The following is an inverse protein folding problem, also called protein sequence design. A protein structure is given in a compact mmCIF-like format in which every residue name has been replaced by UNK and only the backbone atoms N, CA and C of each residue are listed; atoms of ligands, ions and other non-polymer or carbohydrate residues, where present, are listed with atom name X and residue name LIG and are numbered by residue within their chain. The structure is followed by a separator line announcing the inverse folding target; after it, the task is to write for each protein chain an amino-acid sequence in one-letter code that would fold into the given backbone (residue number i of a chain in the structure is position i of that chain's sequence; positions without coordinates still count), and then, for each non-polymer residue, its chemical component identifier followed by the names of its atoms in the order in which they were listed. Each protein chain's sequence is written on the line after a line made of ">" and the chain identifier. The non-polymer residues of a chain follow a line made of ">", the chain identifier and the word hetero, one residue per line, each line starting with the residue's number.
data_IF_306905707250
#
_entry.id   IF_306905707250
#
_cell.length_a   1.000
_cell.length_b   1.000
_cell.length_c   1.000
_cell.angle_alpha   90.00
_cell.angle_beta   90.00
_cell.angle_gamma   90.00
#
_symmetry.space_group_name_H-M   'P 1'
#
loop_
_entity.id
_entity.type
_entity.pdbx_description
1 polymer ?
#
# COMPACT_ATOMS: atom_id res chain seq x y z
N UNK A 1 -13.10 12.61 -0.11
CA UNK A 1 -12.83 11.73 0.22
C UNK A 1 -11.71 10.56 0.09
N UNK A 2 -10.95 9.41 1.07
CA UNK A 2 -10.13 8.80 0.24
C UNK A 2 -10.52 7.89 -0.13
N UNK A 3 -10.23 7.55 -1.66
CA UNK A 3 -10.27 6.30 -2.38
C UNK A 3 -10.46 4.92 -1.55
N UNK A 4 -9.98 4.49 -0.42
CA UNK A 4 -9.79 3.51 0.38
C UNK A 4 -10.89 3.61 1.49
N UNK A 5 -11.35 4.73 2.13
CA UNK A 5 -12.11 4.88 2.44
C UNK A 5 -13.58 4.32 1.73
N UNK A 6 -13.70 4.66 0.42
CA UNK A 6 -14.64 4.82 -0.58
C UNK A 6 -14.82 3.45 -1.26
N UNK A 7 -13.78 2.84 -0.98
CA UNK A 7 -13.71 1.59 -1.26
C UNK A 7 -13.88 0.36 -0.35
N UNK A 8 -13.26 0.12 1.06
CA UNK A 8 -13.12 -0.56 1.31
C UNK A 8 -14.33 -0.12 2.83
N UNK A 9 -14.48 1.26 2.87
CA UNK A 9 -15.40 1.10 4.00
C UNK A 9 -14.97 1.15 5.43
N UNK A 10 -13.85 2.06 5.11
CA UNK A 10 -12.95 1.97 6.40
C UNK A 10 -12.50 3.05 6.65
N UNK A 11 -11.74 3.86 7.70
CA UNK A 11 -11.43 5.49 7.96
C UNK A 11 -10.11 5.23 7.79
N UNK A 12 -9.68 6.17 6.99
CA UNK A 12 -8.41 6.73 6.39
C UNK A 12 -7.76 7.95 7.09
N UNK A 13 -6.57 8.35 7.65
CA UNK A 13 -6.18 9.68 8.22
C UNK A 13 -4.98 9.89 8.03
N UNK A 14 -4.64 10.49 7.09
CA UNK A 14 -3.25 10.22 6.42
C UNK A 14 -2.52 11.84 6.83
N UNK A 15 -1.01 12.02 7.37
CA UNK A 15 -0.75 12.99 8.39
C UNK A 15 0.99 12.95 7.49
N UNK A 16 1.54 13.78 8.08
CA UNK A 16 2.78 13.82 7.47
C UNK A 16 4.00 12.84 8.91
N UNK A 17 4.45 12.33 7.59
CA UNK A 17 5.22 11.52 8.32
C UNK A 17 7.02 12.08 8.72
N UNK A 18 7.07 12.30 9.77
CA UNK A 18 8.59 13.10 10.57
C UNK A 18 10.11 12.60 10.50
N UNK A 19 10.03 11.18 10.94
CA UNK A 19 10.62 10.90 10.87
C UNK A 19 11.90 10.41 9.90
N UNK A 20 11.47 10.77 8.33
CA UNK A 20 11.80 10.17 7.19
C UNK A 20 13.67 10.83 6.94
N UNK A 21 13.66 11.83 8.16
CA UNK A 21 14.95 12.46 7.86
C UNK A 21 16.41 11.26 8.60
N UNK A 22 15.36 9.74 9.33
CA UNK A 22 16.22 9.17 9.97
C UNK A 22 16.88 7.64 8.75
N UNK A 23 15.90 8.05 7.21
CA UNK A 23 16.37 7.03 7.04
C UNK A 23 17.84 6.79 5.71
N UNK A 24 18.02 5.81 5.36
CA UNK A 24 19.02 5.93 4.82
C UNK A 24 18.70 6.80 3.33
N UNK A 25 19.77 7.83 2.91
CA UNK A 25 19.54 8.45 1.70
C UNK A 25 18.92 8.15 0.86
N UNK A 26 19.18 6.65 0.39
CA UNK A 26 18.62 6.20 -0.92
C UNK A 26 17.30 5.50 -1.05
N UNK A 27 16.60 5.54 0.80
CA UNK A 27 15.37 5.25 0.57
C UNK A 27 14.51 7.20 0.24
N UNK A 28 15.29 7.91 1.10
CA UNK A 28 14.58 9.15 0.63
C UNK A 28 14.48 9.92 -0.62
N UNK A 29 15.83 9.19 -1.64
CA UNK A 29 16.09 9.41 -3.51
C UNK A 29 14.91 9.01 -3.96
N UNK A 30 14.02 7.49 -3.33
CA UNK A 30 13.37 6.91 -4.36
C UNK A 30 11.88 6.80 -3.64
N UNK A 31 11.32 7.71 -2.70
CA UNK A 31 10.08 7.85 -2.50
C UNK A 31 9.72 8.98 -1.41
N UNK A 32 8.71 9.54 -1.30
CA UNK A 32 7.95 10.43 -0.46
C UNK A 32 7.22 9.74 0.12
N UNK A 33 7.06 9.97 1.56
CA UNK A 33 6.20 9.36 2.70
C UNK A 33 4.83 10.74 3.22
N UNK A 34 4.07 9.73 4.00
CA UNK A 34 3.32 9.85 4.64
C UNK A 34 2.64 9.04 5.40
N UNK A 35 2.65 9.42 6.62
CA UNK A 35 2.15 8.69 7.74
C UNK A 35 0.35 8.23 7.71
N UNK A 36 -0.30 6.99 7.89
CA UNK A 36 -2.06 6.91 7.93
C UNK A 36 -2.18 6.08 8.80
N UNK A 37 -3.66 6.43 9.24
CA UNK A 37 -3.71 5.48 9.91
C UNK A 37 -5.44 4.41 9.25
N UNK A 38 -5.21 3.64 8.62
CA UNK A 38 -6.06 3.09 7.76
C UNK A 38 -7.08 2.05 9.02
N UNK A 39 -8.21 2.03 9.23
CA UNK A 39 -8.86 1.18 9.51
C UNK A 39 -8.42 0.70 10.87
N UNK A 40 -7.66 1.84 11.92
CA UNK A 40 -7.08 1.50 13.00
C UNK A 40 -5.38 0.67 12.90
N UNK A 41 -5.12 0.91 11.84
CA UNK A 41 -3.91 0.18 11.47
C UNK A 41 -3.09 0.90 11.02
N UNK A 42 -1.96 1.40 11.70
CA UNK A 42 -0.63 2.31 11.67
C UNK A 42 -0.01 2.08 10.53
N UNK A 43 0.09 3.32 9.59
CA UNK A 43 0.62 2.45 7.82
C UNK A 43 1.39 3.47 7.21
N UNK A 44 2.57 3.45 6.90
CA UNK A 44 3.30 4.60 6.25
C UNK A 44 3.40 4.19 4.26
N UNK A 45 2.64 5.05 3.97
CA UNK A 45 1.92 5.36 2.63
C UNK A 45 3.57 5.96 1.99
N UNK A 46 3.73 4.86 0.73
CA UNK A 46 5.46 5.27 0.16
C UNK A 46 4.46 5.81 -1.17
N UNK A 47 5.51 6.99 -1.87
CA UNK A 47 4.99 7.17 -3.11
C UNK A 47 6.12 7.24 -4.05
N UNK A 48 6.70 6.68 -5.19
CA UNK A 48 7.46 6.40 -5.84
C UNK A 48 7.43 7.68 -6.72
N UNK A 49 9.00 7.98 -6.33
CA UNK A 49 9.49 9.21 -7.29
C UNK A 49 9.51 8.72 -8.89
N UNK A 50 10.21 7.67 -9.17
CA UNK A 50 10.20 7.18 -10.32
C UNK A 50 10.08 6.04 -10.49
N UNK A 51 10.38 5.05 -11.40
CA UNK A 51 10.27 3.57 -11.89
C UNK A 51 10.30 2.93 -10.38
N UNK A 52 9.68 2.02 -10.55
CA UNK A 52 9.59 0.96 -9.25
C UNK A 52 10.68 0.43 -9.88
N UNK A 53 10.86 -0.37 -8.77
CA UNK A 53 12.60 -1.41 -8.65
C UNK A 53 11.74 -2.75 -8.62
N UNK A 54 12.78 -3.56 -8.86
CA UNK A 54 12.39 -5.21 -9.01
C UNK A 54 11.39 -5.48 -7.87
N UNK A 55 10.68 -6.54 -7.64
CA UNK A 55 9.95 -6.84 -6.94
C UNK A 55 10.76 -7.24 -5.54
N UNK A 56 12.22 -7.79 -5.76
CA UNK A 56 12.78 -8.24 -4.76
C UNK A 56 13.34 -7.01 -4.12
N UNK A 57 13.86 -6.16 -4.97
CA UNK A 57 14.53 -5.05 -4.35
C UNK A 57 13.02 -4.14 -3.24
N UNK A 58 11.96 -4.22 -3.83
CA UNK A 58 10.57 -3.61 -3.04
C UNK A 58 10.79 -4.08 -2.12
N UNK A 59 11.02 -6.06 -2.05
CA UNK A 59 10.09 -6.58 -0.75
C UNK A 59 11.77 -5.62 0.15
N UNK A 60 12.68 -5.70 -0.43
CA UNK A 60 14.01 -5.17 0.74
C UNK A 60 13.34 -3.89 1.29
N UNK A 61 13.22 -3.04 0.51
CA UNK A 61 12.71 -1.82 0.82
C UNK A 61 11.41 -1.72 1.85
N UNK A 62 10.46 -2.80 1.65
CA UNK A 62 9.19 -2.63 2.65
C UNK A 62 9.74 -2.90 4.09
N UNK A 63 10.71 -4.03 4.33
CA UNK A 63 11.29 -4.37 5.55
C UNK A 63 12.15 -3.80 6.33
N UNK A 64 12.63 -2.62 5.67
CA UNK A 64 13.60 -1.32 6.20
C UNK A 64 12.42 -0.59 6.57
N UNK A 65 11.51 0.01 5.94
CA UNK A 65 10.67 0.77 6.05
C UNK A 65 9.83 0.28 7.44
N UNK A 66 9.56 -0.77 7.46
CA UNK A 66 9.18 -1.43 8.25
C UNK A 66 9.38 -1.95 9.59
N UNK A 67 10.74 -1.85 9.38
CA UNK A 67 11.95 -1.77 10.87
C UNK A 67 11.97 -0.83 11.22
N UNK A 68 12.04 0.42 10.42
CA UNK A 68 12.38 1.92 11.09
C UNK A 68 10.95 2.86 11.50
N UNK A 69 9.75 2.39 10.71
CA UNK A 69 8.59 3.32 11.23
C UNK A 69 7.99 2.01 11.90
N UNK A 70 7.93 0.94 12.30
CA UNK A 70 6.85 0.19 13.17
C UNK A 70 5.57 0.42 12.69
N UNK A 71 5.55 0.76 10.97
CA UNK A 71 4.04 0.67 10.03
C UNK A 71 4.05 -0.34 9.45
N UNK A 72 2.56 -0.31 8.97
CA UNK A 72 2.84 -1.16 7.54
C UNK A 72 3.10 -0.74 5.82
N UNK A 73 3.69 -0.82 5.27
CA UNK A 73 4.05 -0.20 4.44
C UNK A 73 2.96 -0.32 3.17
N UNK A 74 2.35 0.82 2.61
CA UNK A 74 1.27 0.99 1.43
C UNK A 74 2.17 1.76 0.07
N UNK A 75 2.26 1.16 -0.91
CA UNK A 75 2.28 2.32 -2.15
C UNK A 75 1.42 2.48 -2.59
N UNK A 76 1.68 3.83 -2.77
CA UNK A 76 0.62 4.19 -3.45
C UNK A 76 1.00 4.78 -5.27
N UNK A 77 0.31 4.49 -6.12
CA UNK A 77 1.09 4.33 -7.75
C UNK A 77 -0.38 4.74 -8.32
N UNK A 78 0.41 5.68 -9.58
CA UNK A 78 -0.64 6.17 -10.22
C UNK A 78 -1.01 4.97 -11.38
N UNK A 79 -0.57 3.94 -11.68
CA UNK A 79 -0.60 3.17 -12.56
C UNK A 79 0.13 2.03 -12.05
N UNK A 80 -0.35 0.57 -12.29
CA UNK A 80 -0.08 -0.42 -12.65
C UNK A 80 -0.33 -1.76 -13.50
N UNK A 81 0.68 -2.27 -13.24
CA UNK A 81 0.80 -2.88 -15.04
C UNK A 81 -0.10 -4.51 -14.37
N UNK A 82 -0.58 -5.26 -15.52
CA UNK A 82 -1.01 -6.92 -14.67
C UNK A 82 0.01 -7.41 -14.30
N UNK A 83 1.04 -7.57 -14.69
CA UNK A 83 2.30 -8.66 -14.38
C UNK A 83 3.11 -8.05 -12.72
N UNK A 84 3.04 -6.22 -12.77
CA UNK A 84 3.38 -5.93 -11.54
C UNK A 84 2.68 -6.07 -10.35
N UNK A 85 0.87 -5.98 -10.73
CA UNK A 85 0.45 -5.95 -9.69
C UNK A 85 -0.07 -7.84 -9.18
N UNK A 86 0.28 -8.56 -10.05
CA UNK A 86 0.62 -9.91 -9.75
C UNK A 86 1.58 -10.37 -8.67
N UNK A 87 2.67 -9.68 -9.05
CA UNK A 87 3.87 -9.38 -8.22
C UNK A 87 3.64 -9.25 -6.92
N UNK A 88 3.28 -7.84 -6.90
CA UNK A 88 2.39 -7.04 -5.50
C UNK A 88 2.16 -8.64 -4.57
N UNK A 89 1.16 -9.17 -5.50
CA UNK A 89 0.13 -9.35 -4.86
C UNK A 89 0.73 -11.18 -4.42
N UNK A 90 1.38 -11.87 -5.32
CA UNK A 90 2.32 -12.65 -4.67
C UNK A 90 3.39 -12.33 -3.27
N UNK A 91 3.83 -11.41 -3.55
CA UNK A 91 4.63 -10.44 -2.28
C UNK A 91 3.69 -9.70 -0.99
N UNK A 92 2.92 -10.40 -1.41
CA UNK A 92 1.93 -9.46 0.03
C UNK A 92 2.12 -8.19 -0.18
N UNK A 93 2.46 -7.34 -1.39
CA UNK A 93 3.05 -6.21 -0.99
C UNK A 93 1.62 -5.46 -0.82
N UNK A 94 1.35 -4.29 -0.06
CA UNK A 94 0.21 -3.73 0.12
C UNK A 94 0.26 -2.56 -0.99
N UNK A 95 -0.73 -2.43 -1.63
CA UNK A 95 -1.17 -1.02 -2.69
C UNK A 95 -2.20 -0.52 -2.77
N UNK A 96 -2.08 0.56 -3.83
CA UNK A 96 -3.45 1.21 -3.99
C UNK A 96 -3.01 2.02 -4.88
N UNK A 97 -3.98 1.99 -6.02
CA UNK A 97 -4.04 2.95 -7.25
C UNK A 97 -5.32 3.78 -7.51
N UNK A 98 -5.39 5.05 -6.92
CA UNK A 98 -6.61 5.54 -6.26
C UNK A 98 -7.47 5.54 -7.60
N UNK A 99 -8.95 5.27 -7.34
CA UNK A 99 -9.82 5.33 -8.32
C UNK A 99 -9.78 4.11 -8.82
N UNK A 100 -8.97 2.69 -8.65
CA UNK A 100 -8.74 1.55 -9.86
C UNK A 100 -8.72 0.43 -8.80
N UNK A 101 -7.93 0.52 -8.19
CA UNK A 101 -7.57 -0.57 -7.24
C UNK A 101 -6.79 -0.45 -6.20
N UNK A 102 -7.09 -1.11 -5.00
CA UNK A 102 -6.42 -1.69 -3.44
C UNK A 102 -6.41 -2.79 -3.05
N UNK A 103 -5.18 -2.80 -2.56
CA UNK A 103 -4.75 -4.11 -1.97
C UNK A 103 -4.30 -3.91 -0.80
N UNK A 104 -4.68 -4.52 0.39
CA UNK A 104 -4.08 -4.08 1.74
C UNK A 104 -4.49 -5.76 2.45
N UNK A 105 -3.80 -6.33 2.37
CA UNK A 105 -3.86 -7.76 3.63
C UNK A 105 -3.70 -7.53 5.03
N UNK A 106 -2.91 -6.46 4.96
CA UNK A 106 -2.97 -6.18 6.77
C UNK A 106 -4.34 -6.47 7.28
N UNK A 107 -5.57 -6.31 6.58
CA UNK A 107 -6.59 -5.63 7.10
C UNK A 107 -7.74 -7.04 7.14
N UNK A 108 -7.00 -8.04 6.85
CA UNK A 108 -7.63 -9.81 6.62
C UNK A 108 -8.36 -10.02 5.38
N UNK A 109 -8.21 -10.91 5.73
CA UNK A 109 -9.36 -11.99 4.12
C UNK A 109 -10.64 -11.17 4.01
N UNK A 110 -11.44 -10.79 5.21
CA UNK A 110 -13.14 -10.66 5.15
C UNK A 110 -12.80 -9.25 3.93
N UNK A 111 -12.14 -8.33 4.72
CA UNK A 111 -11.93 -7.08 3.49
C UNK A 111 -11.89 -7.75 1.95
N UNK A 112 -10.87 -8.14 2.09
CA UNK A 112 -10.32 -8.96 0.69
C UNK A 112 -11.38 -9.60 -0.13
N UNK A 113 -11.94 -10.33 0.31
CA UNK A 113 -13.22 -10.84 -0.15
C UNK A 113 -14.29 -10.36 -0.41
N UNK A 114 -14.79 -9.35 0.17
CA UNK A 114 -16.00 -8.71 0.18
C UNK A 114 -15.38 -7.61 -1.61
N UNK A 115 -13.88 -7.45 -1.32
CA UNK A 115 -13.86 -6.48 -3.06
C UNK A 115 -13.87 -7.89 -4.24
N UNK A 116 -13.70 -8.76 -3.74
CA UNK A 116 -13.78 -9.83 -4.49
C UNK A 116 -14.90 -9.91 -5.66
N UNK A 117 -15.50 -10.76 -4.07
CA UNK A 117 -17.05 -10.66 -4.65
C UNK A 117 -17.73 -9.69 -5.13
N UNK A 118 -17.54 -7.96 -4.94
CA UNK A 118 -18.00 -7.17 -5.58
C UNK A 118 -18.13 -7.29 -7.06
N UNK A 119 -16.66 -7.78 -6.97
CA UNK A 119 -15.95 -7.51 -8.28
C UNK A 119 -16.48 -8.64 -9.35
N UNK A 120 -16.96 -10.25 -9.08
CA UNK A 120 -17.09 -10.59 -9.58
C UNK A 120 -18.27 -10.92 -9.60
N UNK A 121 -19.12 -10.21 -9.12
CA UNK A 121 -20.45 -10.77 -9.10
C UNK A 121 -21.01 -11.98 -8.57
N UNK A 122 -19.94 -12.70 -8.33
CA UNK A 122 -20.60 -14.01 -8.51
C UNK A 122 -20.44 -14.66 -7.35
N UNK A 123 -20.84 -14.37 -7.49
CA UNK A 123 -21.15 -15.06 -6.91
C UNK A 123 -20.90 -15.80 -6.61
N UNK A 124 -20.31 -16.29 -5.72
CA UNK A 124 -19.97 -17.24 -5.40
C UNK A 124 -20.35 -17.03 -4.21
N UNK A 125 -20.25 -17.02 -4.14
CA UNK A 125 -20.63 -17.02 -3.41
C UNK A 125 -21.41 -17.28 -3.14
#
# INVERSE_FOLDING_TARGET
>A
MDYITKTLGVPVIRTEWKQQAALPFFLNDRYTFEQADIGGVACLIVHPVGELDTINTLKKHVARLHAASGRQVVFELTAISRQRRNSFIDAKLAFVVPEKQVYLPFLGALLTERCDSEEIGRAHV
#
